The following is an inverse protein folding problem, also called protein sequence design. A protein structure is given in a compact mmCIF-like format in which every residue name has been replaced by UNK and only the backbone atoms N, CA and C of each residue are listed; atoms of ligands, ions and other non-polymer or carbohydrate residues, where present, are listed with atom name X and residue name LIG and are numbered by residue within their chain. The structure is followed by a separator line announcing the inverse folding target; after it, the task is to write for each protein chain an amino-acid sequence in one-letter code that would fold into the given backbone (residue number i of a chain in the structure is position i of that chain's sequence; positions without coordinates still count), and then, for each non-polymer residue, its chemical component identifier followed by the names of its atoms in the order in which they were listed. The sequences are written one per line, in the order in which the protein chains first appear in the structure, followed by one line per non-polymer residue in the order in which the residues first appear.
data_IF_749752997490
#
_entry.id   IF_749752997490
#
_cell.length_a   1.000
_cell.length_b   1.000
_cell.length_c   1.000
_cell.angle_alpha   90.00
_cell.angle_beta   90.00
_cell.angle_gamma   90.00
#
_symmetry.space_group_name_H-M   'P 1'
#
loop_
_entity.id
_entity.type
_entity.pdbx_description
1 polymer ?
#
# COMPACT_ATOMS: atom_id res chain seq x y z
N UNK A 1 13.71 -15.60 10.33
CA UNK A 1 14.30 -15.46 8.87
C UNK A 1 14.81 -13.67 8.68
N UNK A 2 15.69 -13.17 7.64
CA UNK A 2 15.54 -11.82 7.90
C UNK A 2 15.10 -12.07 5.76
N UNK A 3 14.42 -11.50 5.65
CA UNK A 3 14.16 -11.50 4.18
C UNK A 3 14.64 -10.29 3.76
N UNK A 4 14.99 -10.53 2.04
CA UNK A 4 15.80 -9.46 1.58
C UNK A 4 14.92 -7.99 0.95
N UNK A 5 15.44 -7.12 1.63
CA UNK A 5 14.63 -5.56 1.24
C UNK A 5 14.74 -5.86 -0.33
N UNK A 6 13.05 -5.19 -0.18
CA UNK A 6 12.37 -5.01 -2.39
C UNK A 6 12.81 -3.54 -2.34
N UNK A 7 13.46 -3.23 -3.33
CA UNK A 7 14.45 -2.02 -4.10
C UNK A 7 13.65 -1.84 -5.65
N UNK A 8 12.87 -0.92 -5.74
CA UNK A 8 11.83 -0.86 -7.15
C UNK A 8 12.23 1.03 -7.36
N UNK A 9 13.69 0.94 -8.19
CA UNK A 9 14.66 2.13 -8.97
C UNK A 9 15.32 2.65 -7.45
N UNK A 10 14.86 3.86 -6.95
CA UNK A 10 15.56 4.41 -5.99
C UNK A 10 14.31 4.63 -4.70
N UNK A 11 13.58 3.78 -4.82
CA UNK A 11 12.59 3.56 -3.69
C UNK A 11 13.47 1.92 -2.91
N UNK A 12 13.09 1.94 -1.38
CA UNK A 12 13.67 0.65 -0.65
C UNK A 12 12.62 0.44 0.44
N UNK A 13 11.62 -0.78 0.28
CA UNK A 13 11.06 -1.07 1.46
C UNK A 13 11.47 -2.02 2.20
N UNK A 14 11.57 -1.63 3.94
CA UNK A 14 12.13 -2.79 4.67
C UNK A 14 11.57 -3.94 5.03
N UNK A 15 10.06 -3.56 4.82
CA UNK A 15 9.51 -5.06 4.53
C UNK A 15 8.91 -5.41 2.80
N UNK A 16 9.38 -6.12 2.39
CA UNK A 16 9.29 -6.51 1.21
C UNK A 16 7.83 -7.01 1.09
N UNK A 17 7.31 -6.49 1.78
CA UNK A 17 5.57 -6.57 1.42
C UNK A 17 4.61 -5.69 0.52
N UNK A 18 3.82 -5.93 -0.65
CA UNK A 18 3.16 -5.11 -1.05
C UNK A 18 1.82 -5.31 -0.87
N UNK A 19 1.14 -4.22 0.14
CA UNK A 19 -0.32 -4.66 0.03
C UNK A 19 -1.41 -4.63 -0.89
N UNK A 20 -2.43 -5.65 -1.29
CA UNK A 20 -2.85 -5.72 -2.85
C UNK A 20 -4.13 -4.67 -2.74
N UNK A 21 -3.93 -3.99 -3.42
CA UNK A 21 -4.96 -2.50 -4.07
C UNK A 21 -6.50 -3.12 -4.19
N UNK A 22 -7.30 -3.36 -3.07
CA UNK A 22 -8.57 -3.61 -3.51
C UNK A 22 -9.54 -2.45 -3.38
N UNK A 23 -9.99 -2.33 -4.64
CA UNK A 23 -11.06 -1.15 -4.82
C UNK A 23 -12.41 -1.05 -3.77
N UNK A 24 -13.31 -0.38 -4.26
CA UNK A 24 -14.69 -0.22 -4.14
C UNK A 24 -14.90 0.19 -2.11
N UNK A 25 -13.69 1.44 -1.60
CA UNK A 25 -13.53 2.26 -0.67
C UNK A 25 -13.08 0.93 0.35
N UNK A 26 -12.14 0.27 -0.06
CA UNK A 26 -10.50 -1.06 0.98
C UNK A 26 -9.97 -0.31 0.94
N UNK A 27 -9.10 -0.17 0.31
CA UNK A 27 -7.55 0.43 0.08
C UNK A 27 -7.50 1.55 -0.27
N UNK A 28 -7.78 2.35 0.43
CA UNK A 28 -7.22 4.04 0.23
C UNK A 28 -6.60 4.59 1.32
N UNK A 29 -6.24 5.79 1.62
CA UNK A 29 -5.22 6.71 2.41
C UNK A 29 -4.91 6.12 3.77
N UNK A 30 -6.05 5.62 4.67
CA UNK A 30 -5.87 4.50 5.49
C UNK A 30 -5.06 3.52 5.87
N UNK A 31 -5.33 2.23 5.00
CA UNK A 31 -5.33 1.13 5.06
C UNK A 31 -3.09 1.75 4.03
N UNK A 32 -3.34 1.86 3.15
CA UNK A 32 -2.26 2.34 2.49
C UNK A 32 -1.13 3.08 3.57
N UNK A 33 -1.19 4.28 4.05
CA UNK A 33 -0.41 4.72 4.87
C UNK A 33 -0.24 3.93 6.36
N UNK A 34 -1.00 2.80 6.31
CA UNK A 34 -0.96 2.32 7.84
C UNK A 34 0.65 1.27 7.62
N UNK A 35 0.24 0.82 5.79
CA UNK A 35 1.37 -0.54 5.57
C UNK A 35 2.56 0.46 5.41
N UNK A 36 2.40 1.81 5.23
CA UNK A 36 4.02 2.50 4.63
C UNK A 36 4.36 2.80 5.63
N UNK A 37 3.82 3.18 6.67
CA UNK A 37 4.52 3.63 7.96
C UNK A 37 4.38 2.04 8.83
N UNK A 38 4.76 1.24 8.53
CA UNK A 38 5.25 -0.29 8.92
C UNK A 38 6.59 -0.76 7.73
N UNK A 39 6.83 -0.10 7.30
CA UNK A 39 8.10 -0.25 6.30
C UNK A 39 7.73 -1.00 4.75
N UNK A 40 6.25 -1.30 4.46
CA UNK A 40 5.75 -1.97 3.46
C UNK A 40 5.29 -0.92 1.99
N UNK A 41 4.64 -1.29 1.82
CA UNK A 41 4.28 -0.55 0.09
C UNK A 41 2.89 -0.72 0.27
N UNK A 42 2.24 0.32 0.63
CA UNK A 42 1.00 0.63 0.64
C UNK A 42 0.33 0.74 -0.84
N UNK A 43 -0.92 0.24 -1.31
CA UNK A 43 -1.32 0.86 -2.65
C UNK A 43 -3.12 1.09 -2.72
N UNK A 44 -3.04 2.41 -2.99
CA UNK A 44 -4.50 2.89 -3.02
C UNK A 44 -5.17 2.18 -4.38
N UNK A 45 -6.07 1.56 -4.14
CA UNK A 45 -7.39 0.94 -4.92
C UNK A 45 -7.86 2.53 -5.68
N UNK A 46 -8.06 2.68 -6.98
CA UNK A 46 -8.37 3.89 -7.63
C UNK A 46 -10.36 3.29 -8.46
N UNK A 47 -10.28 2.31 -8.47
CA UNK A 47 -11.87 2.25 -8.92
C UNK A 47 -12.29 2.73 -8.05
N UNK A 48 -13.66 3.45 -8.22
CA UNK A 48 -14.57 4.22 -7.50
C UNK A 48 -14.22 4.81 -6.04
N UNK A 49 -12.87 5.55 -5.98
CA UNK A 49 -12.24 5.69 -4.76
C UNK A 49 -13.41 6.67 -4.34
N UNK A 50 -14.38 7.64 -4.96
CA UNK A 50 -15.30 8.59 -4.26
C UNK A 50 -16.60 7.80 -4.11
N UNK A 51 -16.35 6.55 -4.09
CA UNK A 51 -17.76 5.91 -3.20
C UNK A 51 -18.42 6.42 -1.94
N UNK A 52 -17.84 6.67 -1.46
CA UNK A 52 -18.16 7.32 -0.24
C UNK A 52 -18.75 8.81 -0.39
N UNK A 53 -17.94 9.29 -1.58
CA UNK A 53 -17.99 10.95 -1.74
C UNK A 53 -19.95 11.40 -1.69
N UNK A 54 -20.24 12.59 -1.40
CA UNK A 54 -21.82 12.80 -1.26
C UNK A 54 -22.06 12.93 -2.69
#
# INVERSE_FOLDING_TARGET
MKLPVLKIGDLEAEVPIIQGGMSVGISLSGLASAVANEGGIGVIGTALIGLREP
#
